data_IF_000322385075
#
_entry.id   IF_000322385075
#
_cell.length_a   1.000
_cell.length_b   1.000
_cell.length_c   1.000
_cell.angle_alpha   90.00
_cell.angle_beta   90.00
_cell.angle_gamma   90.00
#
_symmetry.space_group_name_H-M   'P 1'
#
loop_
_entity.id
_entity.type
_entity.pdbx_description
1 polymer ?
#
# COMPACT_ATOMS: atom_id res chain seq x y z
N UNK A 1 1.41 -11.58 17.13
CA UNK A 1 0.74 -10.61 17.41
C UNK A 1 -0.69 -11.45 17.54
N UNK A 2 -1.28 -11.69 16.71
CA UNK A 2 -2.34 -12.23 16.83
C UNK A 2 -2.48 -13.67 17.76
N UNK A 3 -1.99 -14.06 17.66
CA UNK A 3 -1.82 -15.29 18.16
C UNK A 3 -1.66 -14.42 20.15
N UNK A 4 -1.19 -13.80 20.39
CA UNK A 4 -0.43 -13.11 21.78
C UNK A 4 -1.81 -11.83 22.14
N UNK A 5 -2.29 -11.54 21.28
CA UNK A 5 -3.25 -10.70 21.40
C UNK A 5 -4.65 -10.80 20.54
N UNK A 6 -5.15 -11.72 21.37
CA UNK A 6 -6.23 -11.83 19.83
C UNK A 6 -7.24 -11.07 19.71
N UNK A 7 -7.73 -10.44 20.99
CA UNK A 7 -8.83 -10.01 21.45
C UNK A 7 -8.75 -8.12 20.39
N UNK A 8 -7.71 -7.73 20.62
CA UNK A 8 -6.83 -6.69 20.39
C UNK A 8 -7.11 -6.83 18.88
N UNK A 9 -6.40 -7.93 18.09
CA UNK A 9 -6.20 -8.38 16.80
C UNK A 9 -7.61 -7.98 16.27
N UNK A 10 -8.80 -8.63 16.74
CA UNK A 10 -9.93 -8.83 16.02
C UNK A 10 -10.69 -7.23 16.00
N UNK A 11 -10.50 -6.53 17.35
CA UNK A 11 -10.69 -5.14 17.21
C UNK A 11 -9.93 -4.23 16.10
N UNK A 12 -9.07 -4.41 15.92
CA UNK A 12 -7.76 -3.67 14.84
C UNK A 12 -8.46 -4.15 13.64
N UNK A 13 -8.71 -5.40 13.58
CA UNK A 13 -9.08 -5.81 12.50
C UNK A 13 -10.90 -5.29 11.62
N UNK A 14 -11.85 -5.22 12.74
CA UNK A 14 -13.11 -4.41 12.77
C UNK A 14 -12.33 -3.05 12.33
N UNK A 15 -12.10 -2.24 12.82
CA UNK A 15 -11.44 -1.00 12.39
C UNK A 15 -11.38 -0.60 10.95
N UNK A 16 -10.71 -1.68 10.55
CA UNK A 16 -9.98 -1.51 9.10
C UNK A 16 -10.95 -1.92 7.99
N UNK A 17 -11.61 -2.62 8.52
CA UNK A 17 -12.88 -3.25 7.84
C UNK A 17 -13.76 -2.23 7.78
N UNK A 18 -14.17 -1.30 8.94
CA UNK A 18 -15.18 -0.10 9.35
C UNK A 18 -14.93 1.27 8.38
N UNK A 19 -13.08 1.28 8.52
CA UNK A 19 -12.84 2.53 7.38
C UNK A 19 -12.52 1.83 5.83
N UNK A 20 -12.55 0.97 5.68
CA UNK A 20 -12.66 0.57 4.26
C UNK A 20 -14.23 1.07 3.81
N UNK A 21 -15.25 0.37 4.19
CA UNK A 21 -16.52 0.71 4.34
C UNK A 21 -17.32 2.02 4.62
N UNK A 22 -16.56 2.98 5.23
CA UNK A 22 -17.28 4.25 5.37
C UNK A 22 -17.60 4.94 4.14
N UNK A 23 -17.35 4.73 3.07
CA UNK A 23 -17.34 5.78 2.23
C UNK A 23 -17.66 5.41 0.37
N UNK A 24 -17.05 5.79 -0.25
CA UNK A 24 -17.68 5.35 -1.76
C UNK A 24 -16.04 5.18 -2.43
N UNK A 25 -15.17 4.91 -2.31
CA UNK A 25 -13.87 4.81 -2.62
C UNK A 25 -13.45 2.94 -2.58
N UNK A 26 -13.53 2.77 -3.92
CA UNK A 26 -13.65 0.96 -4.20
C UNK A 26 -12.35 0.58 -3.32
N UNK A 27 -11.77 -0.80 -3.38
CA UNK A 27 -10.91 -1.46 -3.15
C UNK A 27 -9.74 -1.04 -3.78
N UNK A 28 -9.30 -0.70 -5.48
CA UNK A 28 -8.01 -0.34 -5.99
C UNK A 28 -7.85 1.18 -5.61
N UNK A 29 -9.19 1.69 -5.39
CA UNK A 29 -8.64 3.26 -4.63
C UNK A 29 -8.16 2.98 -3.42
N UNK A 30 -8.71 2.47 -2.81
CA UNK A 30 -8.50 2.63 -1.23
C UNK A 30 -6.77 2.06 -0.97
N UNK A 31 -6.37 0.96 -1.97
CA UNK A 31 -5.04 0.40 -1.77
C UNK A 31 -4.47 1.01 -2.25
N UNK A 32 -3.84 1.77 -3.31
CA UNK A 32 -3.83 2.86 -3.94
C UNK A 32 -3.65 4.03 -2.90
N UNK A 33 -4.36 4.60 -2.35
CA UNK A 33 -4.06 5.88 -1.41
C UNK A 33 -3.63 5.33 0.02
N UNK A 34 -3.69 3.99 0.38
CA UNK A 34 -3.32 3.64 1.31
C UNK A 34 -1.65 3.44 1.10
N UNK A 35 -1.22 2.99 -0.20
CA UNK A 35 0.38 3.04 -0.71
C UNK A 35 0.83 4.92 -0.26
N UNK A 36 0.17 5.85 -0.62
CA UNK A 36 0.43 6.56 -0.79
C UNK A 36 0.61 7.25 0.69
N UNK A 37 -0.06 7.08 1.52
CA UNK A 37 -0.30 7.52 2.84
C UNK A 37 0.57 6.53 3.50
N UNK A 38 1.36 5.64 3.33
CA UNK A 38 1.97 4.81 3.68
C UNK A 38 3.89 5.00 3.37
N UNK A 39 3.77 5.72 1.98
CA UNK A 39 4.62 6.18 1.48
C UNK A 39 5.32 7.50 2.14
N UNK A 40 4.42 8.92 2.13
CA UNK A 40 4.27 10.03 3.35
C UNK A 40 4.77 9.57 4.53
N UNK A 41 4.57 8.93 5.48
CA UNK A 41 4.77 8.70 6.13
C UNK A 41 6.35 7.49 6.70
N UNK A 42 6.81 7.39 5.82
CA UNK A 42 8.59 6.72 5.06
C UNK A 42 8.22 5.05 6.18
N UNK A 43 7.01 4.16 5.47
CA UNK A 43 6.73 3.34 6.48
C UNK A 43 7.67 2.09 5.42
N UNK A 44 8.19 1.58 5.02
CA UNK A 44 8.77 1.14 4.02
C UNK A 44 8.15 -0.58 4.29
N UNK A 45 8.03 -1.31 5.05
CA UNK A 45 7.44 -2.30 5.39
C UNK A 45 5.59 -2.03 4.72
N UNK A 46 4.95 -0.99 5.07
CA UNK A 46 3.53 -0.53 4.71
C UNK A 46 3.62 -0.57 3.15
N UNK A 47 4.68 0.19 2.94
CA UNK A 47 4.79 0.48 1.30
C UNK A 47 4.31 -0.68 0.67
N UNK A 48 5.45 -2.17 1.22
CA UNK A 48 5.66 -3.43 -0.28
C UNK A 48 4.11 -3.95 0.58
N UNK A 49 3.43 -3.79 1.74
CA UNK A 49 2.21 -4.27 1.92
C UNK A 49 1.02 -4.06 1.11
N UNK A 50 0.97 -2.75 1.11
CA UNK A 50 -0.13 -2.18 0.29
C UNK A 50 -0.07 -2.12 -0.84
N UNK A 51 1.16 -2.42 -1.83
CA UNK A 51 1.82 -2.71 -2.93
C UNK A 51 0.91 -3.79 -3.62
N UNK A 52 1.02 -5.10 -2.93
CA UNK A 52 0.54 -6.42 -2.91
C UNK A 52 -1.03 -6.15 -2.92
N UNK A 53 -1.67 -5.55 -1.69
CA UNK A 53 -3.00 -5.66 -1.82
C UNK A 53 -3.58 -4.52 -3.20
N UNK A 54 -2.97 -3.50 -3.53
CA UNK A 54 -3.25 -3.02 -4.86
C UNK A 54 -3.08 -4.02 -6.26
N UNK A 55 -2.10 -4.71 -6.13
CA UNK A 55 -2.27 -5.42 -7.33
C UNK A 55 -3.31 -6.90 -6.88
N UNK A 56 -3.75 -7.09 -5.98
CA UNK A 56 -4.66 -8.33 -5.70
C UNK A 56 -6.18 -7.39 -6.18
N UNK A 57 -5.99 -5.79 -5.37
CA UNK A 57 -7.68 -4.97 -5.89
C UNK A 57 -7.43 -4.91 -7.24
N UNK A 58 -6.75 -5.64 -8.33
CA UNK A 58 -6.68 -5.16 -9.79
C UNK A 58 -5.68 -3.72 -10.10
N UNK A 59 -5.28 -3.38 -9.12
CA UNK A 59 -4.40 -2.22 -9.74
C UNK A 59 -3.11 -2.72 -10.23
N UNK A 60 -2.88 -2.02 -11.74
CA UNK A 60 -1.51 -2.08 -12.63
C UNK A 60 -0.68 -1.59 -11.80
N UNK A 61 0.30 -2.44 -12.39
CA UNK A 61 2.39 -1.72 -12.13
C UNK A 61 2.03 -0.16 -12.18
N UNK A 62 1.95 0.10 -13.63
CA UNK A 62 1.44 1.32 -13.88
C UNK A 62 0.65 2.07 -12.97
N UNK A 63 -0.21 1.69 -12.64
CA UNK A 63 -1.00 2.42 -11.56
C UNK A 63 -0.54 2.68 -10.25
N UNK A 64 0.26 1.71 -10.15
CA UNK A 64 0.92 1.46 -8.43
C UNK A 64 2.06 2.57 -8.69
N UNK A 65 2.73 2.84 -9.36
CA UNK A 65 3.92 3.31 -9.89
C UNK A 65 3.67 4.78 -9.73
N UNK A 66 2.67 4.96 -10.66
CA UNK A 66 2.04 6.60 -10.99
C UNK A 66 1.56 6.81 -9.29
N UNK A 67 1.06 6.76 -8.59
CA UNK A 67 0.81 7.17 -6.69
C UNK A 67 1.99 7.49 -6.15
N UNK A 68 3.13 6.21 -6.55
CA UNK A 68 4.40 7.11 -5.58
C UNK A 68 4.99 8.11 -6.66
N UNK A 69 4.77 8.45 -7.74
CA UNK A 69 5.61 9.71 -8.48
C UNK A 69 4.59 10.73 -8.18
N UNK A 70 3.22 10.61 -7.67
CA UNK A 70 2.67 11.95 -7.54
C UNK A 70 3.17 12.78 -6.21
N UNK A 71 4.08 11.72 -5.36
CA UNK A 71 4.85 12.40 -4.50
C UNK A 71 5.90 13.51 -4.85
N UNK A 72 6.23 13.25 -5.40
CA UNK A 72 7.56 14.16 -5.81
C UNK A 72 7.19 15.84 -5.68
N UNK A 73 6.30 15.88 -5.97
CA UNK A 73 5.70 17.72 -5.61
C UNK A 73 5.30 17.65 -3.92
N UNK A 74 4.95 16.77 -3.10
CA UNK A 74 4.35 16.68 -1.93
C UNK A 74 5.81 16.34 -1.07
N UNK A 75 6.44 15.14 -1.12
CA UNK A 75 7.37 14.55 -0.28
C UNK A 75 9.02 15.17 -1.02
N UNK A 76 9.01 15.48 -1.82
CA UNK A 76 10.16 15.68 -2.50
C UNK A 76 10.70 14.43 -3.46
N UNK A 77 11.71 15.00 -4.56
CA UNK A 77 12.13 13.78 -5.27
C UNK A 77 13.29 12.81 -4.60
N UNK A 78 13.82 13.01 -3.54
CA UNK A 78 14.28 12.35 -2.69
C UNK A 78 13.86 10.81 -1.77
N UNK A 79 12.58 11.13 -1.85
CA UNK A 79 11.30 10.61 -1.04
C UNK A 79 10.63 9.70 -1.63
N UNK A 80 10.25 10.65 -3.02
CA UNK A 80 9.49 9.41 -4.20
C UNK A 80 10.54 8.70 -4.54
N UNK A 81 11.77 8.93 -5.18
CA UNK A 81 12.89 7.53 -5.13
C UNK A 81 12.62 6.86 -4.63
N UNK A 82 13.28 6.94 -3.23
CA UNK A 82 12.75 5.87 -1.97
C UNK A 82 11.39 4.95 -2.04
N UNK A 83 10.76 5.51 -2.37
CA UNK A 83 9.30 4.63 -2.39
C UNK A 83 9.02 3.85 -3.31
N UNK A 84 9.29 4.79 -5.00
CA UNK A 84 9.30 4.37 -5.88
C UNK A 84 9.87 2.82 -5.79
N UNK A 85 11.65 2.94 -5.35
CA UNK A 85 12.23 1.79 -5.32
C UNK A 85 11.65 0.72 -4.40
N UNK A 86 10.89 0.89 -3.31
CA UNK A 86 10.34 -0.05 -2.37
C UNK A 86 9.06 -0.69 -3.79
N UNK A 87 8.27 0.05 -4.01
CA UNK A 87 7.38 -0.49 -5.00
C UNK A 87 8.04 -1.53 -5.62
N UNK A 88 9.23 -0.96 -6.60
CA UNK A 88 9.77 -1.99 -7.69
C UNK A 88 9.92 -3.31 -7.11
N UNK A 89 10.63 -3.04 -5.57
CA UNK A 89 11.31 -4.26 -5.45
C UNK A 89 10.18 -5.47 -5.11
N UNK A 90 8.74 -4.83 -4.71
CA UNK A 90 7.18 -5.96 -4.37
C UNK A 90 6.84 -5.90 -5.95
N UNK A 91 6.82 -5.03 -7.09
CA UNK A 91 6.27 -5.54 -8.23
C UNK A 91 7.38 -6.47 -8.85
N UNK A 92 8.41 -6.52 -8.78
CA UNK A 92 9.79 -7.62 -9.15
C UNK A 92 9.22 -9.30 -8.41
N UNK A 93 9.25 -8.83 -7.46
CA UNK A 93 9.12 -10.29 -6.47
C UNK A 93 7.83 -11.13 -7.30
N UNK A 94 6.54 -10.17 -7.24
CA UNK A 94 5.17 -10.28 -7.46
C UNK A 94 5.50 -10.89 -9.43
N UNK A 95 6.48 -10.48 -9.93
CA UNK A 95 6.34 -11.07 -11.11
C UNK A 95 6.95 -12.13 -11.55
N UNK A 96 8.43 -12.46 -10.63
CA UNK A 96 8.80 -13.57 -10.31
C UNK A 96 7.92 -14.80 -10.16
N UNK A 97 7.08 -14.70 -9.24
CA UNK A 97 5.95 -15.48 -8.64
C UNK A 97 5.11 -15.78 -9.22
N UNK A 98 4.89 -15.25 -10.53
CA UNK A 98 4.36 -15.94 -11.49
C UNK A 98 4.75 -16.56 -12.85
N UNK A 99 6.09 -16.80 -12.48
CA UNK A 99 6.66 -17.83 -13.56
C UNK A 99 7.21 -18.82 -12.56
#
# INVERSE_FOLDING_TARGET
>A
FQGTYPELFAAYEELGKQASTAGPLDKKQIALIKSGIAAGAKMEGAVHSHCRRALEAGASPAEIRHAMLLSVTTLGFPSMMACLSWVDETLDTAEKDKT
#
